data_IF_452661294220
#
_entry.id   IF_452661294220
#
_cell.length_a   1.000
_cell.length_b   1.000
_cell.length_c   1.000
_cell.angle_alpha   90.00
_cell.angle_beta   90.00
_cell.angle_gamma   90.00
#
_symmetry.space_group_name_H-M   'P 1'
#
loop_
_entity.id
_entity.type
_entity.pdbx_description
1 polymer ?
#
# COMPACT_ATOMS: atom_id res chain seq x y z
N UNK A 1 -7.77 28.23 -18.32
CA UNK A 1 -7.53 26.79 -18.71
C UNK A 1 -6.87 25.91 -17.22
N UNK A 2 -7.47 24.83 -16.65
CA UNK A 2 -6.53 24.18 -15.75
C UNK A 2 -6.16 22.84 -15.95
N UNK A 3 -4.21 23.36 -15.52
CA UNK A 3 -3.39 22.60 -16.06
C UNK A 3 -3.70 21.22 -15.16
N UNK A 4 -4.32 20.76 -14.59
CA UNK A 4 -4.63 19.64 -13.95
C UNK A 4 -5.90 18.82 -14.67
N UNK A 5 -5.61 17.65 -14.68
CA UNK A 5 -5.91 16.58 -15.50
C UNK A 5 -7.65 16.22 -15.11
N UNK A 6 -8.54 15.85 -15.76
CA UNK A 6 -10.33 15.75 -15.30
C UNK A 6 -9.69 14.58 -14.21
N UNK A 7 -9.47 13.47 -14.44
CA UNK A 7 -8.78 12.19 -13.80
C UNK A 7 -8.33 12.52 -12.01
N UNK A 8 -7.64 13.52 -12.50
CA UNK A 8 -6.61 14.01 -10.79
C UNK A 8 -7.92 14.77 -9.91
N UNK A 9 -8.93 15.39 -10.53
CA UNK A 9 -9.90 15.80 -9.99
C UNK A 9 -11.27 15.56 -9.46
N UNK A 10 -11.44 13.85 -10.46
CA UNK A 10 -12.29 12.70 -9.78
C UNK A 10 -11.80 12.39 -8.46
N UNK A 11 -10.17 11.78 -8.47
CA UNK A 11 -9.37 10.94 -6.84
C UNK A 11 -9.99 11.98 -5.75
N UNK A 12 -10.66 11.52 -4.58
CA UNK A 12 -11.09 11.92 -3.85
C UNK A 12 -9.91 12.40 -2.96
N UNK A 13 -9.70 13.37 -1.96
CA UNK A 13 -8.95 13.47 -1.00
C UNK A 13 -8.50 12.65 -0.19
N UNK A 14 -7.12 12.40 0.33
CA UNK A 14 -7.14 11.46 1.68
C UNK A 14 -7.70 12.10 2.70
N UNK A 15 -8.62 11.41 3.29
CA UNK A 15 -9.64 11.42 4.60
C UNK A 15 -8.64 11.64 5.29
N UNK A 16 -7.33 10.44 5.82
CA UNK A 16 -6.54 10.44 6.56
C UNK A 16 -5.78 11.96 6.81
N UNK A 17 -5.30 12.82 6.02
CA UNK A 17 -5.16 13.56 5.73
C UNK A 17 -5.82 15.13 6.22
N UNK A 18 -7.01 14.82 5.60
CA UNK A 18 -8.09 15.56 6.50
C UNK A 18 -8.07 15.81 8.17
N UNK A 19 -7.98 14.26 8.11
CA UNK A 19 -8.39 14.10 10.00
C UNK A 19 -7.51 15.20 10.88
N UNK A 20 -6.04 14.64 10.05
CA UNK A 20 -4.57 14.94 10.40
C UNK A 20 -4.52 16.31 10.27
N UNK A 21 -5.28 17.23 9.11
CA UNK A 21 -5.11 18.91 9.60
C UNK A 21 -6.52 19.71 10.28
N UNK A 22 -7.54 18.78 11.15
CA UNK A 22 -8.10 19.00 11.66
C UNK A 22 -7.82 19.37 13.31
N UNK A 23 -7.15 17.99 13.72
CA UNK A 23 -6.13 17.47 14.90
C UNK A 23 -4.95 18.94 14.60
N UNK A 24 -4.73 19.91 13.80
CA UNK A 24 -3.23 20.31 14.43
C UNK A 24 -3.58 21.74 14.83
N UNK A 25 -3.84 21.95 16.05
CA UNK A 25 -4.48 23.33 16.44
C UNK A 25 -5.10 22.65 17.43
N UNK A 26 -5.94 21.69 17.83
CA UNK A 26 -6.76 20.84 19.11
C UNK A 26 -5.47 20.59 20.48
N UNK A 27 -5.73 21.09 21.54
CA UNK A 27 -5.01 20.88 22.55
C UNK A 27 -5.70 19.41 23.27
N UNK A 28 -4.82 18.39 23.73
CA UNK A 28 -5.00 17.62 24.75
C UNK A 28 -6.16 16.15 23.58
N UNK A 29 -5.73 15.76 22.43
CA UNK A 29 -6.73 15.04 21.65
C UNK A 29 -5.62 13.98 21.49
N UNK A 30 -6.33 12.55 22.05
CA UNK A 30 -5.77 11.13 21.43
C UNK A 30 -6.32 11.59 20.45
N UNK A 31 -5.06 11.01 19.26
CA UNK A 31 -5.08 10.91 18.54
C UNK A 31 -5.33 9.06 17.50
N UNK A 32 -6.10 8.90 16.77
CA UNK A 32 -6.02 7.94 15.79
C UNK A 32 -6.26 7.83 14.38
N UNK A 33 -5.63 8.77 13.51
CA UNK A 33 -5.61 9.51 12.43
C UNK A 33 -4.52 8.85 12.14
N UNK A 34 -3.72 8.66 12.22
CA UNK A 34 -2.58 7.84 11.64
C UNK A 34 -1.72 6.96 12.54
N UNK A 35 -1.67 5.70 12.20
CA UNK A 35 -0.75 4.24 12.33
C UNK A 35 0.73 4.32 12.40
N UNK A 36 1.20 4.87 13.24
CA UNK A 36 2.50 4.70 13.59
C UNK A 36 3.42 4.26 14.20
N UNK A 37 3.98 3.55 14.61
CA UNK A 37 5.15 3.28 16.07
C UNK A 37 5.13 4.16 16.55
N UNK A 38 5.31 4.37 18.00
CA UNK A 38 5.08 5.66 18.88
C UNK A 38 6.95 5.33 19.77
N UNK A 39 8.00 4.50 19.22
CA UNK A 39 9.01 4.41 19.18
C UNK A 39 9.70 4.58 18.08
N UNK A 40 11.37 5.00 18.19
CA UNK A 40 11.97 5.39 17.03
C UNK A 40 12.65 4.21 16.80
N UNK A 41 13.45 4.36 15.69
CA UNK A 41 14.01 3.19 15.14
C UNK A 41 14.84 2.30 16.02
N UNK A 42 15.28 1.26 15.87
CA UNK A 42 16.43 0.58 16.91
C UNK A 42 17.82 1.15 16.49
N UNK A 43 18.33 1.15 17.42
CA UNK A 43 20.13 1.95 17.50
C UNK A 43 21.15 1.37 16.14
N UNK A 44 20.71 -0.37 16.52
CA UNK A 44 21.51 -0.93 15.32
C UNK A 44 21.40 -0.29 13.99
N UNK A 45 19.69 -0.24 13.45
CA UNK A 45 19.34 0.26 12.21
C UNK A 45 19.81 1.57 12.10
N UNK A 46 20.19 2.40 12.98
CA UNK A 46 20.54 3.82 12.46
C UNK A 46 22.07 3.48 12.42
N UNK A 47 22.93 3.09 13.61
CA UNK A 47 24.10 2.41 12.99
C UNK A 47 24.71 2.21 11.82
N UNK A 48 23.55 1.33 11.47
CA UNK A 48 24.27 0.39 10.20
C UNK A 48 23.89 1.73 8.80
N UNK A 49 23.03 2.21 8.36
CA UNK A 49 22.19 3.36 8.00
C UNK A 49 23.64 4.25 7.98
N UNK A 50 24.26 5.11 8.84
CA UNK A 50 25.02 5.69 9.02
C UNK A 50 26.35 4.94 8.27
N UNK A 51 26.93 3.81 8.68
CA UNK A 51 27.98 3.16 8.23
C UNK A 51 27.96 2.96 6.80
N UNK A 52 26.62 2.84 6.19
CA UNK A 52 26.59 2.51 4.79
C UNK A 52 26.54 4.03 4.04
N UNK A 53 26.30 5.13 4.40
CA UNK A 53 26.68 6.54 3.94
C UNK A 53 28.20 6.98 4.25
N UNK A 54 28.54 6.14 5.23
CA UNK A 54 30.36 6.47 5.36
C UNK A 54 30.82 5.88 4.51
N UNK A 55 30.68 4.60 3.84
CA UNK A 55 31.18 3.71 3.01
C UNK A 55 30.71 4.55 1.69
N UNK A 56 29.90 5.68 1.08
CA UNK A 56 29.86 5.91 -0.08
C UNK A 56 28.96 5.43 -0.89
N UNK A 57 27.94 4.29 0.14
CA UNK A 57 27.03 3.67 -0.63
C UNK A 57 25.79 4.76 -0.92
N UNK A 58 26.03 5.39 -2.21
CA UNK A 58 24.76 6.53 -2.59
C UNK A 58 24.73 6.65 -3.24
N UNK A 59 25.12 5.69 -4.68
CA UNK A 59 24.68 5.45 -6.24
C UNK A 59 23.06 4.70 -6.20
N UNK A 60 23.03 4.66 -7.59
CA UNK A 60 21.90 3.57 -8.08
C UNK A 60 22.08 2.82 -7.78
N UNK A 61 20.94 1.97 -7.32
CA UNK A 61 20.75 0.58 -7.58
C UNK A 61 20.19 0.08 -8.42
N UNK A 62 20.04 -1.62 -8.87
CA UNK A 62 19.05 -2.23 -9.77
C UNK A 62 17.83 -1.96 -9.31
N UNK A 63 16.87 -1.92 -10.48
CA UNK A 63 15.83 -1.41 -10.54
C UNK A 63 14.55 -2.73 -9.56
N UNK A 64 15.20 -3.42 -9.36
CA UNK A 64 14.94 -4.32 -8.65
C UNK A 64 15.21 -4.47 -7.42
N UNK A 65 16.09 -3.94 -6.53
CA UNK A 65 16.67 -3.77 -5.29
C UNK A 65 17.94 -4.52 -5.21
N UNK A 66 18.69 -4.00 -4.00
CA UNK A 66 19.72 -4.63 -3.78
C UNK A 66 19.61 -6.00 -3.55
N UNK A 67 20.75 -6.93 -4.18
CA UNK A 67 20.40 -8.30 -4.27
C UNK A 67 20.94 -8.95 -2.73
N UNK A 68 21.38 -8.12 -1.59
CA UNK A 68 21.65 -8.81 -0.29
C UNK A 68 19.95 -7.86 0.26
N UNK A 69 19.45 -6.90 0.07
CA UNK A 69 18.01 -6.98 0.53
C UNK A 69 17.06 -7.98 0.47
N UNK A 70 16.96 -8.36 -1.21
CA UNK A 70 16.19 -9.19 -1.77
C UNK A 70 16.06 -10.83 -1.30
N UNK A 71 17.35 -11.17 -1.04
CA UNK A 71 17.89 -12.20 -0.23
C UNK A 71 17.38 -12.01 1.10
N UNK A 72 17.41 -11.25 2.26
CA UNK A 72 17.32 -11.38 3.10
C UNK A 72 15.39 -11.19 3.48
N UNK A 73 14.73 -10.31 2.79
CA UNK A 73 13.37 -9.90 2.65
C UNK A 73 12.78 -11.75 2.12
N UNK A 74 13.27 -12.21 1.37
CA UNK A 74 12.82 -14.05 0.76
C UNK A 74 12.90 -14.81 2.14
N UNK A 75 14.20 -14.71 2.77
CA UNK A 75 14.49 -15.58 4.03
C UNK A 75 13.34 -15.37 4.95
N UNK A 76 12.80 -14.26 4.86
CA UNK A 76 12.06 -13.87 6.27
C UNK A 76 10.42 -14.41 5.63
N UNK A 77 10.30 -14.75 4.69
CA UNK A 77 9.06 -15.16 4.13
C UNK A 77 9.37 -16.69 3.96
N UNK A 78 10.45 -17.65 3.73
CA UNK A 78 10.77 -18.91 3.93
C UNK A 78 10.39 -19.17 5.36
N UNK A 79 11.22 -18.21 6.43
CA UNK A 79 11.17 -18.51 7.87
C UNK A 79 9.79 -18.99 8.26
N UNK A 80 8.45 -18.05 7.29
CA UNK A 80 6.82 -18.13 7.70
C UNK A 80 6.38 -19.28 6.85
N UNK A 81 7.18 -19.91 6.01
CA UNK A 81 6.96 -21.44 5.02
C UNK A 81 6.01 -20.87 3.93
N UNK A 82 6.62 -19.62 3.44
CA UNK A 82 6.56 -18.96 2.59
C UNK A 82 7.90 -19.34 1.36
N UNK A 83 7.21 -19.95 0.12
CA UNK A 83 8.64 -20.38 -0.16
C UNK A 83 9.23 -19.45 -1.41
N UNK A 84 9.43 -18.14 -1.19
CA UNK A 84 9.61 -17.01 -2.31
C UNK A 84 11.02 -17.05 -2.63
N UNK A 85 11.60 -16.75 -3.67
CA UNK A 85 12.69 -16.88 -4.27
C UNK A 85 13.22 -15.50 -4.29
N UNK A 86 14.21 -15.03 -4.11
CA UNK A 86 15.12 -13.36 -4.04
C UNK A 86 14.44 -13.44 -5.43
N UNK A 87 14.32 -13.79 -6.94
CA UNK A 87 14.47 -13.04 -8.11
C UNK A 87 12.74 -13.00 -8.01
N UNK A 88 12.00 -13.26 -7.24
CA UNK A 88 10.35 -12.87 -6.84
C UNK A 88 9.91 -11.91 -5.99
N UNK A 89 11.04 -11.22 -5.43
CA UNK A 89 11.06 -9.71 -4.68
C UNK A 89 11.78 -8.86 -5.40
N UNK A 90 10.85 -8.03 -5.12
CA UNK A 90 11.07 -6.00 -6.04
C UNK A 90 11.12 -5.15 -4.66
N UNK A 91 12.08 -4.50 -4.60
CA UNK A 91 11.81 -3.74 -3.57
C UNK A 91 12.07 -2.25 -4.21
N UNK A 92 11.09 -1.26 -3.52
CA UNK A 92 11.17 0.18 -3.85
C UNK A 92 10.69 1.00 -2.60
N UNK A 93 10.65 2.41 -2.92
CA UNK A 93 9.70 3.41 -1.66
C UNK A 93 8.92 3.33 -1.45
N UNK A 94 8.02 2.41 0.02
CA UNK A 94 7.16 2.40 0.73
C UNK A 94 6.32 1.31 0.05
N UNK A 95 5.26 0.39 0.57
CA UNK A 95 4.40 0.12 -0.03
C UNK A 95 3.65 0.21 -1.10
N UNK A 96 3.15 2.03 -1.23
CA UNK A 96 2.12 2.55 -1.52
C UNK A 96 3.04 2.75 -2.95
N UNK A 97 4.03 2.74 -3.18
CA UNK A 97 4.72 2.99 -4.50
C UNK A 97 4.63 1.79 -5.32
N UNK A 98 4.91 0.80 -4.37
CA UNK A 98 4.55 -0.84 -5.06
C UNK A 98 3.68 -1.00 -5.11
N UNK A 99 2.40 -0.88 -4.93
CA UNK A 99 0.92 -1.20 -5.07
C UNK A 99 0.98 -0.17 -6.75
N UNK A 100 1.43 0.82 -6.56
CA UNK A 100 0.71 1.75 -7.20
C UNK A 100 1.29 0.84 -8.69
N UNK A 101 2.97 0.28 -8.79
CA UNK A 101 3.11 0.02 -10.10
C UNK A 101 2.46 -1.23 -10.33
N UNK A 102 2.23 -1.90 -9.30
CA UNK A 102 1.88 -3.00 -9.75
C UNK A 102 0.04 -3.29 -10.02
N UNK A 103 -0.51 -1.93 -10.08
CA UNK A 103 -1.85 -2.05 -10.09
C UNK A 103 -1.87 -1.20 -11.43
N UNK A 104 -0.82 -1.14 -11.64
CA UNK A 104 -0.41 -0.20 -13.06
C UNK A 104 -0.18 -0.81 -14.22
N UNK A 105 1.13 -2.37 -13.77
CA UNK A 105 1.35 -3.47 -14.37
C UNK A 105 0.29 -4.40 -15.04
N UNK A 106 -0.57 -4.13 -14.15
CA UNK A 106 -1.83 -5.56 -13.72
C UNK A 106 -3.23 -4.69 -14.68
N UNK A 107 -3.54 -3.75 -14.42
CA UNK A 107 -5.08 -3.14 -14.83
C UNK A 107 -5.29 -2.19 -16.23
N UNK A 108 -5.88 -2.22 -16.63
CA UNK A 108 -5.95 -1.73 -18.02
C UNK A 108 -7.22 -0.59 -17.20
N UNK A 109 -7.67 0.38 -18.27
CA UNK A 109 -8.85 1.22 -17.70
C UNK A 109 -9.93 0.21 -18.47
N UNK A 110 -10.95 0.52 -16.86
CA UNK A 110 -12.33 -0.17 -16.80
C UNK A 110 -12.27 -1.44 -16.33
N UNK A 111 -10.84 -1.56 -15.55
CA UNK A 111 -10.60 -3.24 -14.81
C UNK A 111 -11.00 -2.81 -13.54
N UNK A 112 -11.95 -4.00 -13.07
CA UNK A 112 -12.63 -3.98 -11.69
C UNK A 112 -11.48 -4.41 -10.77
N UNK A 113 -11.09 -3.88 -9.42
CA UNK A 113 -10.94 -4.22 -8.08
C UNK A 113 -12.13 -4.39 -7.01
N UNK A 114 -11.73 -5.51 -6.47
CA UNK A 114 -12.62 -5.36 -4.84
C UNK A 114 -12.10 -4.91 -4.24
N UNK A 115 -12.12 -3.98 -3.28
CA UNK A 115 -11.26 -3.46 -2.07
C UNK A 115 -12.68 -3.82 -0.95
N UNK A 116 -12.25 -3.99 0.38
CA UNK A 116 -12.76 -4.14 1.44
C UNK A 116 -13.43 -2.77 1.71
N UNK A 117 -14.83 -3.01 2.38
CA UNK A 117 -15.25 -1.61 2.97
C UNK A 117 -15.94 -2.06 4.46
N UNK A 118 -15.35 -1.76 5.48
CA UNK A 118 -14.71 -0.67 4.99
C UNK A 118 -13.01 -1.12 5.20
N UNK A 119 -12.25 0.12 4.73
CA UNK A 119 -10.62 -0.57 4.00
C UNK A 119 -10.05 0.94 4.17
N UNK A 120 -8.78 0.81 4.14
CA UNK A 120 -7.91 1.66 4.23
C UNK A 120 -7.94 2.97 2.71
N UNK A 121 -8.67 4.28 3.48
CA UNK A 121 -9.08 5.38 2.50
C UNK A 121 -8.18 5.64 1.05
N UNK A 122 -6.80 5.34 1.04
CA UNK A 122 -6.10 5.75 -0.54
C UNK A 122 -6.21 4.65 -1.19
N UNK A 123 -6.99 3.18 -0.98
CA UNK A 123 -6.95 2.18 -2.06
C UNK A 123 -8.09 2.76 -3.22
N UNK A 124 -9.49 3.43 -3.01
CA UNK A 124 -9.92 3.99 -3.88
C UNK A 124 -9.52 4.74 -4.87
N UNK A 125 -8.63 6.14 -3.64
CA UNK A 125 -7.79 6.62 -4.82
C UNK A 125 -6.61 6.36 -5.80
N UNK A 126 -6.00 5.42 -5.57
CA UNK A 126 -5.18 4.49 -5.91
C UNK A 126 -5.64 3.99 -7.23
N UNK A 127 -6.84 3.19 -7.14
CA UNK A 127 -7.12 2.18 -8.55
C UNK A 127 -7.64 3.48 -9.39
N UNK A 128 -8.22 4.20 -8.80
CA UNK A 128 -8.65 5.53 -9.91
C UNK A 128 -7.55 5.91 -10.38
N UNK A 129 -6.11 5.95 -9.70
CA UNK A 129 -5.65 6.91 -10.52
C UNK A 129 -4.62 6.08 -11.59
N UNK A 130 -4.94 4.76 -11.38
CA UNK A 130 -4.73 3.52 -12.96
C UNK A 130 -5.54 3.70 -13.90
N UNK A 131 -6.76 4.42 -13.30
CA UNK A 131 -7.96 4.21 -14.25
C UNK A 131 -9.12 2.97 -14.16
N UNK A 132 -8.31 2.43 -12.79
CA UNK A 132 -9.84 0.99 -13.09
C UNK A 132 -10.86 1.29 -12.05
N UNK A 133 -11.76 0.65 -11.59
CA UNK A 133 -13.02 0.61 -11.11
C UNK A 133 -12.59 0.10 -9.54
N UNK A 134 -13.21 1.12 -8.79
CA UNK A 134 -12.49 0.68 -7.15
C UNK A 134 -14.18 -0.27 -6.87
N UNK A 135 -14.25 -1.40 -6.63
CA UNK A 135 -15.98 -2.03 -6.22
C UNK A 135 -15.83 -2.06 -5.03
N UNK A 136 -16.40 -1.54 -3.46
CA UNK A 136 -16.58 -1.78 -2.26
C UNK A 136 -17.26 -3.61 -2.24
N UNK A 137 -16.33 -4.15 -1.40
CA UNK A 137 -17.14 -5.20 -0.94
C UNK A 137 -17.03 -5.43 0.33
N UNK A 138 -18.27 -5.60 1.07
CA UNK A 138 -18.91 -5.34 2.66
C UNK A 138 -17.73 -6.16 3.61
N UNK A 139 -17.42 -5.36 4.65
CA UNK A 139 -16.57 -6.70 5.35
C UNK A 139 -17.31 -5.91 7.28
N UNK A 140 -17.52 -6.65 7.84
CA UNK A 140 -17.90 -6.98 9.23
C UNK A 140 -17.18 -6.93 10.41
N UNK A 141 -17.08 -6.76 11.25
CA UNK A 141 -17.01 -6.50 12.90
C UNK A 141 -16.48 -7.89 13.20
N UNK A 142 -18.01 -8.71 12.96
CA UNK A 142 -18.43 -10.06 13.34
C UNK A 142 -16.92 -11.23 13.11
N UNK A 143 -16.86 -10.79 12.21
CA UNK A 143 -15.98 -11.75 11.36
C UNK A 143 -14.56 -11.40 10.99
N UNK A 144 -14.42 -10.58 12.30
CA UNK A 144 -12.95 -9.87 11.82
C UNK A 144 -12.33 -9.10 10.65
N UNK A 145 -13.52 -8.08 10.03
CA UNK A 145 -13.27 -7.61 8.86
C UNK A 145 -12.50 -8.35 7.82
N UNK A 146 -13.08 -9.92 7.35
CA UNK A 146 -12.67 -10.77 6.68
C UNK A 146 -13.62 -10.64 5.59
N UNK A 147 -13.08 -11.15 4.24
CA UNK A 147 -14.32 -11.18 3.10
C UNK A 147 -15.61 -12.49 3.78
N UNK A 148 -17.07 -12.24 3.44
CA UNK A 148 -17.67 -13.44 2.92
C UNK A 148 -16.94 -14.21 1.99
N UNK A 149 -16.99 -15.16 1.22
CA UNK A 149 -17.42 -15.64 0.34
C UNK A 149 -18.45 -15.45 -1.16
N UNK A 150 -19.43 -15.47 0.29
CA UNK A 150 -20.49 -15.13 -0.98
C UNK A 150 -20.87 -13.75 -1.26
N UNK A 151 -20.20 -12.91 -0.84
CA UNK A 151 -20.42 -11.38 -0.96
C UNK A 151 -19.31 -11.28 -2.19
N UNK A 152 -18.02 -11.89 -1.98
CA UNK A 152 -17.11 -11.83 -3.09
C UNK A 152 -17.59 -12.47 -4.65
N UNK A 153 -18.25 -13.11 -4.56
CA UNK A 153 -18.83 -14.30 -6.05
C UNK A 153 -20.05 -13.12 -6.03
N UNK A 154 -20.88 -12.36 -5.27
CA UNK A 154 -21.86 -11.49 -5.50
C UNK A 154 -21.13 -10.42 -6.79
N UNK A 155 -19.83 -9.78 -6.02
CA UNK A 155 -19.67 -8.41 -6.60
C UNK A 155 -18.51 -9.09 -7.84
N UNK A 156 -18.14 -10.34 -8.15
CA UNK A 156 -17.43 -10.78 -9.36
C UNK A 156 -17.65 -10.81 -10.70
N UNK A 157 -17.25 -9.81 -11.61
CA UNK A 157 -18.07 -9.32 -12.91
C UNK A 157 -16.57 -9.70 -13.38
N UNK A 158 -16.97 -10.09 -15.10
CA UNK A 158 -16.00 -10.44 -16.09
C UNK A 158 -15.32 -9.04 -16.08
N UNK A 159 -15.21 -8.00 -15.65
CA UNK A 159 -14.44 -6.93 -15.53
C UNK A 159 -13.13 -7.09 -14.30
N UNK A 160 -13.77 -8.05 -13.19
CA UNK A 160 -12.76 -8.23 -11.72
C UNK A 160 -11.51 -8.73 -12.81
N UNK A 161 -10.06 -8.12 -12.13
CA UNK A 161 -9.06 -8.42 -12.09
C UNK A 161 -8.67 -9.08 -11.39
N UNK A 162 -8.93 -7.82 -10.15
CA UNK A 162 -8.03 -7.93 -9.11
C UNK A 162 -9.06 -7.81 -7.42
N UNK A 163 -8.49 -8.69 -6.50
CA UNK A 163 -9.29 -9.06 -5.51
C UNK A 163 -7.90 -8.58 -4.43
N UNK A 164 -8.45 -7.16 -3.21
CA UNK A 164 -7.24 -6.92 -2.25
C UNK A 164 -7.56 -7.44 -1.12
N UNK A 165 -7.25 -8.13 -0.60
CA UNK A 165 -7.01 -8.42 0.63
C UNK A 165 -6.15 -8.24 1.74
N UNK A 166 -6.14 -7.61 2.80
CA UNK A 166 -5.93 -6.94 3.72
C UNK A 166 -5.68 -7.80 4.84
N UNK A 167 -4.43 -8.32 5.61
CA UNK A 167 -4.60 -9.54 6.69
C UNK A 167 -3.43 -9.34 7.06
#
# INVERSE_FOLDING_TARGET
>A
MSIVSKKSKQIPGSLIREMFAMQAGMKDVISFALGEPDFTAPQHVVDATVASFRRGETHYTPNTGIPALRKAVAATYQARGLDYQPSEILIGAGAISLLNLACTAMLDIGDEVLLPDPGWANYKGLMMQVGAVPIPVKVKEENGFMYEIDDLRNAITPKTKVILKIG
#
